data_IF_365364917550
#
_entry.id   IF_365364917550
#
_cell.length_a   1.000
_cell.length_b   1.000
_cell.length_c   1.000
_cell.angle_alpha   90.00
_cell.angle_beta   90.00
_cell.angle_gamma   90.00
#
_symmetry.space_group_name_H-M   'P 1'
#
loop_
_entity.id
_entity.type
_entity.pdbx_description
1 polymer ?
#
# COMPACT_ATOMS: atom_id res chain seq x y z
N UNK A 1 1.51 12.51 28.66
CA UNK A 1 1.13 12.13 27.79
C UNK A 1 1.19 10.92 27.54
N UNK A 2 0.25 9.95 27.75
CA UNK A 2 -0.46 8.66 27.05
C UNK A 2 0.07 7.30 28.06
N UNK A 3 -1.02 7.20 28.84
CA UNK A 3 -0.79 5.90 29.48
C UNK A 3 -1.65 4.84 28.70
N UNK A 4 -0.23 4.23 28.34
CA UNK A 4 0.01 2.69 27.70
C UNK A 4 -1.39 1.88 28.11
N UNK A 5 -0.61 1.51 30.00
CA UNK A 5 -1.74 0.46 30.15
C UNK A 5 -2.73 1.27 30.47
N UNK A 6 -3.72 2.43 30.89
CA UNK A 6 -5.02 2.77 31.14
C UNK A 6 -5.81 2.98 29.98
N UNK A 7 -4.87 3.50 28.68
CA UNK A 7 -5.90 3.92 27.37
C UNK A 7 -5.26 3.23 26.05
N UNK A 8 -5.75 2.29 25.38
CA UNK A 8 -5.57 2.25 24.09
C UNK A 8 -5.52 3.34 23.30
N UNK A 9 -4.07 3.88 22.67
CA UNK A 9 -4.15 4.70 21.31
C UNK A 9 -5.35 4.50 20.91
N UNK A 10 -6.14 5.91 19.94
CA UNK A 10 -7.23 5.46 19.01
C UNK A 10 -8.59 4.97 19.46
N UNK A 11 -8.81 4.77 20.62
CA UNK A 11 -10.12 4.37 21.68
C UNK A 11 -11.55 4.43 20.62
N UNK A 12 -11.47 5.34 20.10
CA UNK A 12 -12.69 6.07 19.33
C UNK A 12 -12.45 5.42 17.86
N UNK A 13 -11.44 5.21 17.47
CA UNK A 13 -11.16 4.87 15.69
C UNK A 13 -11.47 3.46 15.46
N UNK A 14 -11.53 3.12 14.01
CA UNK A 14 -12.24 1.97 13.71
C UNK A 14 -10.90 1.21 13.63
N UNK A 15 -10.58 0.15 14.59
CA UNK A 15 -9.10 -0.96 15.07
C UNK A 15 -9.19 -1.51 14.27
N UNK A 16 -8.03 -1.84 13.09
CA UNK A 16 -7.27 -2.73 12.17
C UNK A 16 -6.39 -3.06 13.30
N UNK A 17 -5.99 -4.42 13.04
CA UNK A 17 -4.83 -4.95 13.34
C UNK A 17 -4.11 -5.10 12.15
N UNK A 18 -2.67 -4.65 12.32
CA UNK A 18 -1.36 -4.70 11.37
C UNK A 18 -1.22 -6.01 11.29
N UNK A 19 -1.20 -6.56 10.60
CA UNK A 19 -0.54 -8.22 9.67
C UNK A 19 0.66 -7.54 8.71
N UNK A 20 1.83 -8.78 9.48
CA UNK A 20 2.81 -8.80 8.07
C UNK A 20 2.78 -10.33 7.97
N UNK A 21 2.89 -10.30 6.55
CA UNK A 21 2.45 -11.40 5.80
C UNK A 21 3.77 -11.86 4.69
N UNK A 22 4.19 -13.18 5.38
CA UNK A 22 5.38 -13.46 4.33
C UNK A 22 4.74 -14.59 3.84
N UNK A 23 4.78 -14.26 1.90
CA UNK A 23 4.28 -15.37 1.22
C UNK A 23 4.49 -16.23 0.91
N UNK A 24 4.37 -17.60 0.37
CA UNK A 24 5.16 -18.59 -0.66
C UNK A 24 6.07 -18.11 -1.51
N UNK A 25 5.62 -17.41 -2.37
CA UNK A 25 6.21 -16.59 -3.11
C UNK A 25 7.08 -15.44 -3.21
N UNK A 26 7.78 -15.40 -1.71
CA UNK A 26 8.89 -14.69 -1.07
C UNK A 26 8.34 -13.20 -0.74
N UNK A 27 7.09 -12.46 -1.15
CA UNK A 27 6.66 -11.43 -0.98
C UNK A 27 6.36 -10.66 0.60
N UNK A 28 6.69 -9.57 0.92
CA UNK A 28 6.00 -9.29 2.32
C UNK A 28 4.78 -8.28 1.91
N UNK A 29 4.44 -8.59 2.84
CA UNK A 29 2.57 -8.30 2.76
C UNK A 29 2.59 -7.27 3.73
N UNK A 30 1.94 -5.77 3.82
CA UNK A 30 1.58 -5.05 5.10
C UNK A 30 0.32 -4.86 4.95
N UNK A 31 -0.78 -5.64 5.65
CA UNK A 31 -2.20 -5.87 5.67
C UNK A 31 -2.92 -4.87 7.09
N UNK A 32 -3.91 -3.95 7.05
CA UNK A 32 -4.89 -3.91 7.71
C UNK A 32 -5.79 -4.60 8.24
N UNK A 33 -6.25 -5.25 8.76
CA UNK A 33 -7.05 -6.63 8.55
C UNK A 33 -7.96 -5.98 10.23
N UNK A 34 -9.72 -6.20 10.11
CA UNK A 34 -10.26 -6.23 10.87
C UNK A 34 -10.23 -6.75 12.05
N UNK A 35 -10.54 -6.41 13.32
CA UNK A 35 -10.59 -6.85 14.83
C UNK A 35 -11.64 -6.85 15.67
N UNK A 36 -12.11 -7.50 16.44
CA UNK A 36 -13.31 -7.47 16.96
C UNK A 36 -13.37 -6.40 17.76
N UNK A 37 -12.33 -6.23 18.46
CA UNK A 37 -12.21 -5.13 19.46
C UNK A 37 -10.63 -4.22 19.62
N UNK A 38 -10.71 -2.97 20.26
CA UNK A 38 -9.62 -2.30 20.16
C UNK A 38 -8.69 -3.33 21.38
N UNK A 39 -8.79 -4.17 22.41
CA UNK A 39 -8.24 -5.29 23.30
C UNK A 39 -6.79 -6.39 22.52
N UNK A 40 -7.68 -6.55 21.13
CA UNK A 40 -7.25 -7.28 20.50
C UNK A 40 -5.63 -7.36 20.32
N UNK A 41 -5.10 -5.92 20.11
CA UNK A 41 -3.75 -4.88 19.82
C UNK A 41 -3.09 -5.59 21.16
N UNK A 42 -3.17 -5.93 22.49
CA UNK A 42 -2.80 -6.10 23.51
C UNK A 42 -2.24 -7.44 23.77
N UNK A 43 -2.77 -8.49 22.81
CA UNK A 43 -2.85 -9.47 23.01
C UNK A 43 -3.31 -10.40 21.54
N UNK A 44 -2.48 -10.43 20.52
CA UNK A 44 -3.09 -10.85 19.14
C UNK A 44 -2.68 -11.96 18.85
N UNK A 45 -4.44 -12.41 18.55
CA UNK A 45 -4.15 -14.15 18.51
C UNK A 45 -5.11 -14.22 16.70
N UNK A 46 -4.54 -15.42 16.18
CA UNK A 46 -5.02 -15.32 14.77
C UNK A 46 -6.85 -15.43 14.23
N UNK A 47 -7.58 -15.92 15.81
CA UNK A 47 -8.68 -16.27 15.76
C UNK A 47 -9.32 -14.69 15.63
N UNK A 48 -9.32 -13.49 16.03
CA UNK A 48 -9.49 -12.12 16.63
C UNK A 48 -9.21 -11.13 14.85
N UNK A 49 -8.34 -11.91 13.99
CA UNK A 49 -8.35 -11.31 12.61
C UNK A 49 -9.60 -11.85 11.69
N UNK A 50 -10.82 -10.99 11.73
CA UNK A 50 -12.07 -11.61 10.57
C UNK A 50 -10.99 -11.98 9.33
N UNK A 51 -11.53 -13.22 8.80
CA UNK A 51 -11.47 -13.64 7.46
C UNK A 51 -9.74 -13.51 6.87
N UNK A 52 -8.86 -13.58 7.96
CA UNK A 52 -7.61 -13.33 7.98
C UNK A 52 -7.25 -14.37 6.62
N UNK A 53 -7.41 -15.71 6.50
CA UNK A 53 -6.62 -16.83 5.72
C UNK A 53 -7.46 -16.31 4.53
N UNK A 54 -8.80 -16.27 4.17
CA UNK A 54 -9.30 -15.82 3.04
C UNK A 54 -8.71 -14.60 2.10
N UNK A 55 -8.56 -13.62 3.25
CA UNK A 55 -7.74 -12.27 2.74
C UNK A 55 -6.37 -12.49 2.11
N UNK A 56 -5.64 -12.90 2.99
CA UNK A 56 -4.32 -13.29 2.37
C UNK A 56 -4.28 -14.12 1.36
N UNK A 57 -4.83 -15.42 1.56
CA UNK A 57 -5.21 -15.99 -0.38
C UNK A 57 -5.45 -15.22 -1.42
N UNK A 58 -6.43 -14.19 -1.65
CA UNK A 58 -6.86 -13.70 -2.61
C UNK A 58 -5.73 -12.09 -2.82
N UNK A 59 -5.30 -11.70 -1.78
CA UNK A 59 -4.42 -10.77 -1.35
C UNK A 59 -2.97 -11.24 -2.80
N UNK A 60 -2.83 -12.27 -2.37
CA UNK A 60 -1.42 -13.06 -2.98
C UNK A 60 -1.80 -13.45 -4.02
N UNK A 61 -3.17 -13.87 -4.43
CA UNK A 61 -3.86 -14.03 -6.46
C UNK A 61 -3.76 -12.55 -6.83
N UNK A 62 -4.17 -11.35 -6.02
CA UNK A 62 -3.89 -10.42 -6.88
C UNK A 62 -2.64 -9.96 -7.12
N UNK A 63 -1.41 -10.60 -6.75
CA UNK A 63 0.07 -10.42 -7.27
C UNK A 63 -0.08 -9.92 -8.66
N UNK A 64 0.91 -9.36 -8.87
CA UNK A 64 0.98 -8.69 -10.51
C UNK A 64 3.18 -9.27 -10.89
N UNK A 65 2.92 -10.38 -11.93
CA UNK A 65 4.58 -10.68 -12.14
C UNK A 65 5.11 -9.36 -12.93
N UNK A 66 4.40 -8.48 -12.88
CA UNK A 66 5.33 -7.63 -13.78
C UNK A 66 5.95 -6.52 -13.83
N UNK A 67 6.12 -6.69 -11.91
CA UNK A 67 6.83 -5.74 -11.07
C UNK A 67 6.80 -6.67 -9.73
N UNK A 68 7.86 -6.00 -9.12
CA UNK A 68 8.34 -7.14 -7.50
C UNK A 68 7.29 -6.33 -6.73
N UNK A 69 6.58 -7.11 -5.76
CA UNK A 69 6.16 -6.84 -4.64
C UNK A 69 4.99 -5.84 -5.10
N UNK A 70 4.34 -6.27 -6.18
CA UNK A 70 3.31 -4.67 -6.66
C UNK A 70 1.88 -5.63 -6.63
N UNK A 71 0.62 -5.15 -6.43
CA UNK A 71 -0.78 -5.53 -6.44
C UNK A 71 -0.92 -5.34 -7.99
N UNK A 72 -2.12 -5.56 -8.61
CA UNK A 72 -2.35 -5.33 -10.48
C UNK A 72 -2.56 -3.82 -10.17
N UNK A 73 -3.43 -3.31 -9.19
CA UNK A 73 -3.68 -1.41 -9.09
C UNK A 73 -2.42 -0.75 -9.06
N UNK A 74 -1.51 -1.11 -8.23
CA UNK A 74 -0.46 -0.63 -7.71
C UNK A 74 0.45 -0.38 -9.09
N UNK A 75 0.80 -1.46 -9.67
CA UNK A 75 1.17 -1.27 -11.08
C UNK A 75 0.65 -1.11 -12.00
N UNK A 76 -0.70 -0.83 -12.40
CA UNK A 76 -1.15 0.01 -13.05
C UNK A 76 -1.40 1.43 -12.94
N UNK A 77 -1.11 1.94 -11.79
CA UNK A 77 -1.27 3.40 -11.29
C UNK A 77 0.45 3.74 -11.56
N UNK A 78 1.33 2.83 -11.39
CA UNK A 78 2.64 2.89 -11.72
C UNK A 78 3.10 3.27 -13.05
N UNK A 79 2.62 2.46 -14.05
CA UNK A 79 2.48 2.28 -15.17
C UNK A 79 1.73 3.81 -15.86
N UNK A 80 1.01 3.94 -15.36
CA UNK A 80 0.08 5.41 -15.70
C UNK A 80 0.82 6.75 -15.58
N UNK A 81 1.60 7.11 -14.68
CA UNK A 81 2.54 7.92 -13.73
C UNK A 81 3.70 8.02 -14.66
N UNK A 82 4.50 6.68 -14.72
CA UNK A 82 5.44 6.30 -15.81
C UNK A 82 5.66 6.80 -17.51
N UNK A 83 4.08 7.15 -17.69
CA UNK A 83 3.58 6.74 -19.00
C UNK A 83 3.11 8.26 -18.88
N UNK A 84 2.70 9.19 -18.35
CA UNK A 84 2.58 10.50 -18.25
C UNK A 84 3.92 11.15 -17.98
N UNK A 85 5.08 10.61 -17.57
CA UNK A 85 6.34 11.24 -17.47
C UNK A 85 6.86 11.84 -18.76
N UNK A 86 6.77 10.26 -19.65
CA UNK A 86 7.60 10.64 -20.97
C UNK A 86 7.14 11.34 -21.73
N UNK A 87 6.29 11.61 -22.20
CA UNK A 87 5.23 12.56 -23.14
C UNK A 87 5.50 14.37 -22.72
N UNK A 88 5.19 14.08 -21.19
CA UNK A 88 5.59 15.38 -20.25
C UNK A 88 6.80 16.24 -20.60
N UNK A 89 8.29 15.44 -20.33
CA UNK A 89 9.65 15.50 -20.75
C UNK A 89 9.51 16.07 -22.24
N UNK A 90 9.35 15.03 -22.85
CA UNK A 90 9.03 15.24 -24.60
C UNK A 90 8.56 16.57 -24.82
N UNK A 91 7.26 17.11 -23.90
CA UNK A 91 6.72 18.23 -24.42
C UNK A 91 7.49 19.67 -23.68
N UNK A 92 8.25 19.30 -22.29
CA UNK A 92 9.11 20.64 -21.61
C UNK A 92 10.33 20.69 -22.40
N UNK A 93 11.25 19.32 -23.08
CA UNK A 93 12.02 19.72 -24.18
C UNK A 93 11.69 20.89 -24.80
N UNK A 94 10.50 20.24 -25.81
CA UNK A 94 10.00 21.19 -26.90
C UNK A 94 9.97 22.32 -26.71
N UNK A 95 9.24 22.66 -25.56
CA UNK A 95 8.97 24.05 -25.04
C UNK A 95 10.38 24.87 -24.82
N UNK A 96 10.96 24.06 -24.00
CA UNK A 96 12.38 24.78 -23.72
C UNK A 96 13.48 25.33 -24.66
N UNK A 97 13.05 24.56 -26.12
CA UNK A 97 14.13 24.79 -27.09
C UNK A 97 13.49 25.37 -27.84
N UNK A 98 12.00 25.53 -27.86
CA UNK A 98 11.68 26.91 -29.18
C UNK A 98 11.51 28.28 -27.73
N UNK A 99 11.71 28.17 -26.63
CA UNK A 99 11.88 29.73 -26.02
C UNK A 99 13.34 29.68 -25.99
N UNK A 100 14.49 29.03 -26.18
CA UNK A 100 15.81 29.58 -26.38
C UNK A 100 16.02 29.59 -28.42
N UNK A 101 15.41 29.18 -28.72
CA UNK A 101 15.37 29.46 -29.96
C UNK A 101 14.62 30.77 -30.09
N UNK A 102 13.70 31.49 -29.71
CA UNK A 102 13.08 32.74 -29.85
C UNK A 102 13.67 33.99 -29.46
N UNK A 103 14.74 33.47 -28.65
CA UNK A 103 15.40 34.72 -27.80
C UNK A 103 16.69 35.17 -28.71
N UNK A 104 16.26 34.95 -29.53
CA UNK A 104 18.13 35.09 -30.63
C UNK A 104 17.59 36.03 -32.42
#
# INVERSE_FOLDING_TARGET
>A
PGDAKHTLYGSTAYYGGKVIFHSEDGQILVLTVPIDNANVIRNPQLANYRNLFPILANVQKLRCAMYDDAIVPVALANKLVSLANHPSKILLEKFAVSTMNATH
#
